data_IF_559125240942
#
_entry.id   IF_559125240942
#
_cell.length_a   1.000
_cell.length_b   1.000
_cell.length_c   1.000
_cell.angle_alpha   90.00
_cell.angle_beta   90.00
_cell.angle_gamma   90.00
#
_symmetry.space_group_name_H-M   'P 1'
#
loop_
_entity.id
_entity.type
_entity.pdbx_description
1 polymer ?
#
# COMPACT_ATOMS: atom_id res chain seq x y z
N UNK A 1 30.67 25.41 8.72
CA UNK A 1 30.20 25.20 10.43
C UNK A 1 29.03 24.61 10.14
N UNK A 2 28.61 23.45 10.46
CA UNK A 2 27.38 23.33 10.30
C UNK A 2 26.84 23.64 11.68
N UNK A 3 25.17 23.90 11.81
CA UNK A 3 24.44 24.00 13.03
C UNK A 3 24.84 23.12 14.12
N UNK A 4 24.35 23.10 15.14
CA UNK A 4 24.15 21.78 16.44
C UNK A 4 22.86 21.52 15.90
N UNK A 5 22.07 22.22 15.64
CA UNK A 5 20.67 21.37 15.09
C UNK A 5 20.25 20.70 14.29
N UNK A 6 21.78 20.73 13.48
CA UNK A 6 20.97 19.78 12.30
C UNK A 6 21.83 17.95 12.53
N UNK A 7 22.81 18.27 13.55
CA UNK A 7 23.40 17.07 14.15
C UNK A 7 22.29 16.32 15.20
N UNK A 8 21.52 16.73 15.66
CA UNK A 8 20.35 16.40 16.67
C UNK A 8 19.21 15.84 15.75
N UNK A 9 18.75 16.02 14.46
CA UNK A 9 17.68 15.70 14.31
C UNK A 9 17.89 14.11 13.44
N UNK A 10 19.62 14.00 13.42
CA UNK A 10 19.72 12.84 12.67
C UNK A 10 20.42 11.85 13.84
N UNK A 11 19.86 12.34 15.06
CA UNK A 11 19.95 11.09 16.51
C UNK A 11 18.99 11.46 16.92
N UNK A 12 17.72 12.11 16.45
CA UNK A 12 16.04 11.97 16.62
C UNK A 12 15.75 10.70 15.51
N UNK A 13 16.37 10.62 14.50
CA UNK A 13 15.62 9.63 13.59
C UNK A 13 16.84 8.15 13.47
N UNK A 14 17.07 8.41 15.22
CA UNK A 14 17.76 7.13 15.81
C UNK A 14 16.99 5.76 14.98
N UNK A 15 17.06 5.27 13.90
CA UNK A 15 16.92 3.83 13.53
C UNK A 15 15.30 3.30 13.57
N UNK A 16 14.14 3.84 13.36
CA UNK A 16 13.36 3.97 13.02
C UNK A 16 13.54 2.32 11.76
N UNK A 17 12.98 0.91 12.12
CA UNK A 17 13.09 0.04 10.97
C UNK A 17 12.86 0.41 9.38
N UNK A 18 14.30 0.82 9.11
CA UNK A 18 14.57 1.19 7.57
C UNK A 18 13.61 0.81 6.73
N UNK A 19 12.61 -0.35 6.63
CA UNK A 19 11.58 -0.69 5.65
C UNK A 19 10.93 0.50 4.97
N UNK A 20 11.34 0.51 4.23
CA UNK A 20 11.22 1.59 2.53
C UNK A 20 9.97 1.42 2.33
N UNK A 21 9.19 2.06 1.27
CA UNK A 21 8.16 1.48 0.85
C UNK A 21 8.52 0.80 -0.24
N UNK A 22 9.76 0.98 -0.49
CA UNK A 22 10.38 0.35 -1.99
C UNK A 22 10.93 -1.03 -1.27
N UNK A 23 11.26 -2.03 -0.30
CA UNK A 23 11.72 -2.92 -0.04
C UNK A 23 10.36 -3.54 0.44
N UNK A 24 9.20 -3.01 1.27
CA UNK A 24 7.83 -3.61 1.28
C UNK A 24 7.25 -3.76 0.29
N UNK A 25 7.41 -3.20 -0.99
CA UNK A 25 6.88 -3.84 -2.15
C UNK A 25 7.57 -4.63 -3.26
N UNK A 26 8.88 -4.90 -2.62
CA UNK A 26 9.90 -5.99 -3.40
C UNK A 26 9.19 -7.38 -2.23
N UNK A 27 9.10 -7.18 -1.20
CA UNK A 27 8.72 -8.52 -0.49
C UNK A 27 6.78 -8.91 -1.19
N UNK A 28 6.05 -7.61 -1.24
CA UNK A 28 4.80 -7.99 -1.99
C UNK A 28 4.92 -8.49 -3.01
N UNK A 29 5.67 -8.18 -3.98
CA UNK A 29 5.97 -8.34 -5.25
C UNK A 29 6.45 -9.80 -5.24
N UNK A 30 7.44 -10.55 -4.46
CA UNK A 30 7.71 -11.69 -3.75
C UNK A 30 6.67 -12.81 -3.79
N UNK A 31 6.11 -12.14 -2.60
CA UNK A 31 4.86 -13.16 -2.48
C UNK A 31 3.67 -13.13 -3.22
N UNK A 32 3.16 -12.00 -4.19
CA UNK A 32 2.51 -12.48 -5.29
C UNK A 32 3.06 -13.43 -6.07
N UNK A 33 4.02 -13.51 -6.30
CA UNK A 33 4.80 -14.35 -7.79
C UNK A 33 4.61 -15.85 -7.27
N UNK A 34 4.20 -15.79 -5.90
CA UNK A 34 4.26 -17.24 -5.25
C UNK A 34 2.59 -17.50 -5.38
N UNK A 35 1.84 -16.46 -4.73
CA UNK A 35 0.14 -16.70 -4.24
C UNK A 35 -0.56 -15.55 -5.32
N UNK A 36 -0.78 -15.75 -6.65
CA UNK A 36 -1.58 -14.21 -6.91
C UNK A 36 -2.62 -13.93 -6.54
N UNK A 37 -3.15 -15.08 -5.90
CA UNK A 37 -4.99 -15.02 -5.54
C UNK A 37 -5.05 -14.67 -3.95
N UNK A 38 -4.13 -14.22 -3.28
CA UNK A 38 -4.46 -14.17 -2.23
C UNK A 38 -4.59 -12.31 -1.95
N UNK A 39 -5.78 -11.75 -1.23
CA UNK A 39 -6.65 -10.71 -1.16
C UNK A 39 -5.84 -9.29 -0.57
N UNK A 40 -5.41 -10.34 1.08
CA UNK A 40 -4.22 -9.40 1.88
C UNK A 40 -3.23 -8.94 1.08
N UNK A 41 -2.82 -10.10 0.43
CA UNK A 41 -1.14 -9.70 -0.31
C UNK A 41 -1.77 -7.96 -1.56
N UNK A 42 -2.77 -8.41 -2.24
CA UNK A 42 -3.43 -7.33 -3.29
C UNK A 42 -3.93 -6.16 -2.53
N UNK A 43 -4.91 -5.95 -1.47
CA UNK A 43 -4.70 -4.73 -0.99
C UNK A 43 -3.25 -4.27 -0.35
N UNK A 44 -2.02 -4.71 -0.48
CA UNK A 44 -1.28 -4.03 0.33
C UNK A 44 0.08 -3.60 -0.56
N UNK A 45 -0.27 -4.50 -1.93
CA UNK A 45 0.99 -3.89 -2.99
C UNK A 45 -0.15 -2.54 -3.30
N UNK A 46 -1.70 -2.85 -3.62
CA UNK A 46 -2.38 -1.26 -3.64
C UNK A 46 -2.16 0.21 -3.10
N UNK A 47 -2.21 -0.72 -1.31
CA UNK A 47 -2.18 0.43 -0.52
C UNK A 47 -0.16 0.87 -0.95
N UNK A 48 0.33 0.30 -0.86
CA UNK A 48 2.17 0.72 -0.86
C UNK A 48 2.33 1.19 -2.32
N UNK A 49 1.26 1.09 -3.39
CA UNK A 49 1.69 2.03 -4.74
C UNK A 49 1.18 3.29 -4.13
N UNK A 50 -0.09 3.38 -3.90
CA UNK A 50 -0.62 4.64 -3.40
C UNK A 50 0.18 5.33 -2.50
N UNK A 51 0.98 4.88 -1.28
CA UNK A 51 2.11 5.73 -0.25
C UNK A 51 3.05 6.09 -1.13
N UNK A 52 3.47 5.20 -2.54
CA UNK A 52 4.61 5.41 -3.25
C UNK A 52 4.12 6.65 -4.29
N UNK A 53 2.56 7.28 -3.83
CA UNK A 53 2.66 8.28 -5.64
C UNK A 53 2.10 7.45 -6.71
N UNK A 54 2.04 6.15 -6.83
CA UNK A 54 1.96 5.56 -8.07
C UNK A 54 0.97 4.72 -8.74
N UNK A 55 -0.01 5.73 -8.58
CA UNK A 55 -1.63 5.56 -8.78
C UNK A 55 -2.17 4.97 -9.58
N UNK A 56 -1.82 4.51 -10.61
CA UNK A 56 -1.87 3.71 -11.94
C UNK A 56 -1.61 2.36 -11.86
N UNK A 57 -0.50 1.95 -10.46
CA UNK A 57 -0.26 0.92 -10.28
C UNK A 57 -1.52 0.29 -8.83
N UNK A 58 -1.34 1.43 -8.30
CA UNK A 58 -2.07 1.32 -7.32
C UNK A 58 -3.69 1.24 -7.71
N UNK A 59 -4.34 1.76 -8.40
CA UNK A 59 -5.74 1.74 -9.15
C UNK A 59 -5.58 0.04 -9.29
N UNK A 60 -4.98 -0.44 -10.04
CA UNK A 60 -5.03 -1.93 -10.96
C UNK A 60 -4.69 -2.91 -9.62
N UNK A 61 -4.20 -2.44 -8.38
CA UNK A 61 -4.33 -3.66 -7.22
C UNK A 61 -5.55 -3.28 -6.73
N UNK A 62 -5.94 -2.26 -6.39
CA UNK A 62 -6.97 -1.78 -5.69
C UNK A 62 -8.61 -1.88 -6.11
N UNK A 63 -8.42 -2.15 -7.46
CA UNK A 63 -9.68 -2.94 -8.49
C UNK A 63 -9.72 -4.31 -8.29
N UNK A 64 -8.47 -4.64 -8.76
CA UNK A 64 -8.28 -6.26 -8.39
C UNK A 64 -9.05 -6.63 -7.21
N UNK A 65 -8.70 -5.92 -6.15
CA UNK A 65 -9.61 -6.55 -4.68
C UNK A 65 -11.17 -6.52 -4.75
N UNK A 66 -11.13 -5.19 -5.61
CA UNK A 66 -12.86 -5.10 -5.20
C UNK A 66 -13.67 -6.22 -5.89
N UNK A 67 -12.86 -7.38 -6.93
CA UNK A 67 -12.96 -8.57 -7.97
C UNK A 67 -12.75 -9.67 -7.52
N UNK A 68 -11.92 -9.96 -6.21
CA UNK A 68 -11.11 -10.91 -5.37
C UNK A 68 -12.26 -11.55 -4.62
N UNK A 69 -13.06 -10.51 -4.14
CA UNK A 69 -14.12 -11.05 -2.72
C UNK A 69 -15.11 -11.89 -3.65
N UNK A 70 -15.29 -13.41 -3.57
CA UNK A 70 -16.09 -14.51 -3.92
C UNK A 70 -16.86 -14.92 -2.71
N UNK A 71 -15.97 -14.86 -1.94
CA UNK A 71 -16.87 -15.60 -1.01
C UNK A 71 -16.87 -14.46 0.93
N UNK A 72 -17.85 -13.68 1.54
CA UNK A 72 -17.33 -12.69 2.34
C UNK A 72 -17.79 -13.27 3.46
N UNK A 73 -17.06 -14.48 3.99
CA UNK A 73 -17.40 -15.42 5.63
C UNK A 73 -16.28 -14.64 6.09
N UNK A 74 -15.08 -14.25 5.66
CA UNK A 74 -14.33 -13.73 6.54
C UNK A 74 -14.16 -11.96 7.00
N UNK A 75 -14.70 -11.83 8.13
CA UNK A 75 -14.75 -10.46 8.29
C UNK A 75 -13.71 -9.59 8.16
N UNK A 76 -12.36 -9.94 8.07
CA UNK A 76 -10.95 -9.07 7.78
C UNK A 76 -10.87 -8.72 6.29
N UNK A 77 -11.41 -9.65 5.26
CA UNK A 77 -11.18 -9.48 3.86
C UNK A 77 -12.67 -8.46 3.63
N UNK A 78 -13.59 -8.31 4.34
CA UNK A 78 -14.64 -7.73 3.52
C UNK A 78 -14.53 -5.86 4.69
N UNK A 79 -13.27 -6.02 5.52
CA UNK A 79 -12.78 -4.48 5.57
C UNK A 79 -11.54 -4.27 4.36
N UNK A 80 -10.73 -4.80 4.22
CA UNK A 80 -10.07 -5.12 2.90
C UNK A 80 -10.68 -4.70 1.49
N UNK A 81 -11.78 -4.83 1.24
CA UNK A 81 -12.80 -4.38 0.35
C UNK A 81 -13.19 -3.24 0.42
N UNK A 82 -13.93 -2.80 1.66
CA UNK A 82 -14.00 -1.52 1.87
C UNK A 82 -12.99 -0.55 1.91
N UNK A 83 -11.52 -0.72 2.46
CA UNK A 83 -10.13 0.04 2.53
C UNK A 83 -10.36 0.11 1.45
N UNK A 84 -10.23 -1.01 0.26
CA UNK A 84 -10.25 -0.49 -0.99
C UNK A 84 -11.01 0.66 -1.90
N UNK A 85 -12.39 0.02 -1.49
CA UNK A 85 -13.24 0.99 -2.39
C UNK A 85 -12.68 2.50 -1.92
N UNK A 86 -12.49 3.11 -0.41
CA UNK A 86 -12.90 4.27 -0.03
C UNK A 86 -11.48 4.64 -0.19
N UNK A 87 -9.86 3.94 -0.61
CA UNK A 87 -8.89 4.77 -1.17
C UNK A 87 -9.20 5.25 -2.79
N UNK A 88 -9.89 4.47 -3.72
CA UNK A 88 -10.41 4.28 -5.02
C UNK A 88 -11.40 5.57 -4.97
N UNK A 89 -12.21 6.01 -4.12
CA UNK A 89 -13.11 7.17 -4.02
C UNK A 89 -12.12 8.57 -4.15
N UNK A 90 -10.91 8.59 -3.78
CA UNK A 90 -10.18 10.02 -3.29
C UNK A 90 -9.99 10.40 -4.51
N UNK A 91 -9.77 12.20 -4.54
CA UNK A 91 -9.19 12.50 -6.09
C UNK A 91 -8.49 12.02 -6.78
N UNK A 92 -7.11 11.25 -6.57
CA UNK A 92 -6.31 10.71 -6.76
C UNK A 92 -6.44 9.82 -7.97
N UNK A 93 -8.01 9.19 -7.74
CA UNK A 93 -8.75 8.04 -8.58
C UNK A 93 -9.86 8.36 -9.70
N UNK A 94 -10.57 9.44 -8.70
CA UNK A 94 -11.56 9.82 -9.91
C UNK A 94 -10.94 10.49 -10.86
N UNK A 95 -10.82 10.52 -11.99
CA UNK A 95 -10.21 11.08 -12.95
C UNK A 95 -11.84 11.19 -13.88
N UNK A 96 -12.68 12.17 -13.94
CA UNK A 96 -13.66 12.69 -14.46
C UNK A 96 -14.84 11.43 -14.96
N UNK A 97 -15.72 11.87 -14.04
CA UNK A 97 -17.41 11.39 -14.53
C UNK A 97 -17.92 12.44 -15.47
#
# INVERSE_FOLDING_TARGET
MLDPVDKEMEKAFGSVPNASLESALEDLLAANSVATDEIENTVFLGKTYDAMGLHENAETYLRKVLTMSREPECAVEREYVKEAAKILESENYTKDS
#
